data_IF_863459016297
#
_entry.id   IF_863459016297
#
_cell.length_a   1.000
_cell.length_b   1.000
_cell.length_c   1.000
_cell.angle_alpha   90.00
_cell.angle_beta   90.00
_cell.angle_gamma   90.00
#
_symmetry.space_group_name_H-M   'P 1'
#
loop_
_entity.id
_entity.type
_entity.pdbx_description
1 polymer ?
#
# COMPACT_ATOMS: atom_id res chain seq x y z
N UNK A 1 -18.91 9.27 -48.47
CA UNK A 1 -18.14 8.46 -47.92
C UNK A 1 -16.96 8.35 -46.59
N UNK A 2 -17.44 9.18 -45.76
CA UNK A 2 -16.71 8.92 -44.74
C UNK A 2 -17.78 9.14 -43.47
N UNK A 3 -18.49 8.43 -43.03
CA UNK A 3 -19.29 8.96 -42.05
C UNK A 3 -19.34 7.90 -41.10
N UNK A 4 -18.74 6.64 -41.15
CA UNK A 4 -18.86 5.44 -40.40
C UNK A 4 -17.24 5.26 -40.18
N UNK A 5 -16.87 5.51 -38.80
CA UNK A 5 -15.68 4.43 -38.05
C UNK A 5 -15.27 5.00 -36.74
N UNK A 6 -15.90 6.25 -36.42
CA UNK A 6 -15.70 6.16 -34.70
C UNK A 6 -16.42 5.75 -33.95
N UNK A 7 -17.00 5.01 -33.65
CA UNK A 7 -18.67 4.61 -32.97
C UNK A 7 -18.11 3.12 -32.53
N UNK A 8 -16.82 2.59 -32.58
CA UNK A 8 -16.83 0.94 -32.25
C UNK A 8 -16.04 0.64 -30.82
N UNK A 9 -15.44 1.46 -30.39
CA UNK A 9 -14.78 1.47 -29.37
C UNK A 9 -15.73 1.17 -27.98
N UNK A 10 -16.04 0.13 -27.85
CA UNK A 10 -16.92 -0.37 -27.11
C UNK A 10 -15.96 -0.91 -25.96
N UNK A 11 -16.01 0.30 -24.71
CA UNK A 11 -15.33 -0.41 -23.33
C UNK A 11 -15.79 -1.37 -22.97
N UNK A 12 -15.41 -2.73 -23.46
CA UNK A 12 -15.86 -3.96 -22.70
C UNK A 12 -14.64 -3.26 -21.35
N UNK A 13 -15.01 -2.68 -20.49
CA UNK A 13 -13.83 -2.20 -19.10
C UNK A 13 -14.23 -3.78 -18.47
N UNK A 14 -13.24 -4.62 -18.52
CA UNK A 14 -12.83 -5.95 -17.67
C UNK A 14 -13.66 -6.13 -16.08
N UNK A 15 -14.33 -6.39 -16.01
CA UNK A 15 -15.28 -6.56 -14.51
C UNK A 15 -13.86 -7.75 -14.09
N UNK A 16 -13.08 -7.51 -13.57
CA UNK A 16 -12.12 -8.29 -13.08
C UNK A 16 -12.60 -8.60 -11.35
N UNK A 17 -12.73 -9.65 -11.45
CA UNK A 17 -12.88 -9.89 -9.90
C UNK A 17 -12.19 -10.14 -9.48
N UNK A 18 -11.48 -9.43 -8.11
CA UNK A 18 -10.63 -8.70 -7.19
C UNK A 18 -9.98 -9.75 -6.67
N UNK A 19 -8.38 -10.38 -6.44
CA UNK A 19 -8.21 -11.44 -5.79
C UNK A 19 -8.18 -11.07 -4.49
N UNK A 20 -8.21 -11.93 -3.45
CA UNK A 20 -7.86 -11.64 -2.07
C UNK A 20 -6.73 -11.46 -1.62
N UNK A 21 -6.23 -10.30 -1.27
CA UNK A 21 -5.28 -9.99 -0.77
C UNK A 21 -4.55 -10.82 0.04
N UNK A 22 -3.02 -10.88 -0.07
CA UNK A 22 -2.36 -12.49 1.37
C UNK A 22 -2.25 -11.57 2.46
N UNK A 23 -2.86 -10.36 2.54
CA UNK A 23 -2.91 -9.76 3.80
C UNK A 23 -3.99 -8.95 3.92
N UNK A 24 -4.58 -8.97 5.33
CA UNK A 24 -6.40 -8.65 5.22
C UNK A 24 -5.99 -6.96 5.28
N UNK A 25 -6.74 -6.49 4.64
CA UNK A 25 -7.23 -5.09 4.96
C UNK A 25 -6.14 -4.13 6.09
N UNK A 26 -7.17 -4.34 7.07
CA UNK A 26 -7.29 -3.39 8.70
C UNK A 26 -5.74 -3.88 8.97
N UNK A 27 -5.02 -4.73 8.76
CA UNK A 27 -3.96 -5.59 8.90
C UNK A 27 -3.00 -4.58 8.37
N UNK A 28 -3.24 -4.74 6.84
CA UNK A 28 -2.17 -3.97 6.02
C UNK A 28 -2.03 -2.59 6.20
N UNK A 29 -2.97 -1.80 6.55
CA UNK A 29 -2.92 -0.27 7.27
C UNK A 29 -2.15 0.24 8.65
N UNK A 30 -2.46 -1.30 9.90
CA UNK A 30 -1.57 -1.00 10.62
C UNK A 30 -0.41 -1.18 10.25
N UNK A 31 0.63 -1.84 9.49
CA UNK A 31 1.46 -2.64 9.15
C UNK A 31 1.80 -0.94 8.25
N UNK A 32 1.06 -0.46 7.33
CA UNK A 32 1.42 0.96 6.63
C UNK A 32 1.97 1.91 7.07
N UNK A 33 1.24 1.99 8.48
CA UNK A 33 1.42 3.21 9.55
C UNK A 33 2.88 3.44 9.88
N UNK A 34 2.96 2.06 10.65
CA UNK A 34 4.22 1.84 11.20
C UNK A 34 5.60 1.81 9.87
N UNK A 35 5.15 1.12 8.70
CA UNK A 35 6.25 1.71 8.00
C UNK A 35 6.76 3.08 7.72
N UNK A 36 5.08 4.18 7.43
CA UNK A 36 5.53 5.32 7.37
C UNK A 36 6.12 6.23 8.19
N UNK A 37 5.79 5.49 9.79
CA UNK A 37 6.31 6.32 11.11
C UNK A 37 8.03 5.92 10.66
N UNK A 38 8.35 4.42 10.93
CA UNK A 38 9.82 4.46 10.13
C UNK A 38 10.47 5.18 9.38
N UNK A 39 9.87 5.47 8.03
CA UNK A 39 10.46 6.13 7.26
C UNK A 39 10.32 7.81 7.58
N UNK A 40 9.83 8.04 8.47
CA UNK A 40 9.85 9.57 8.77
C UNK A 40 10.33 9.85 9.51
N UNK A 41 10.81 8.53 10.91
CA UNK A 41 11.96 8.74 11.58
C UNK A 41 13.24 8.70 11.09
N UNK A 42 13.52 7.85 9.93
CA UNK A 42 14.51 7.98 9.37
C UNK A 42 15.29 8.57 8.38
N UNK A 43 13.80 10.03 8.03
CA UNK A 43 14.14 11.01 6.86
C UNK A 43 15.33 11.19 7.01
N UNK A 44 15.92 12.01 8.42
CA UNK A 44 17.21 12.79 8.10
C UNK A 44 18.18 12.13 7.73
N UNK A 45 18.35 10.80 7.69
CA UNK A 45 19.70 9.44 7.95
C UNK A 45 20.05 9.77 6.12
N UNK A 46 21.27 9.59 5.83
CA UNK A 46 21.89 9.45 4.69
C UNK A 46 22.68 8.23 4.06
N UNK A 47 22.77 8.03 3.27
CA UNK A 47 23.69 6.36 2.42
C UNK A 47 23.32 5.59 3.29
N UNK A 48 24.21 4.17 3.48
CA UNK A 48 24.24 3.61 3.69
C UNK A 48 23.70 3.45 5.09
N UNK A 49 23.40 3.90 6.51
CA UNK A 49 23.17 4.20 7.29
C UNK A 49 22.05 4.18 7.37
N UNK A 50 21.25 5.32 6.84
CA UNK A 50 19.94 5.50 6.24
C UNK A 50 19.12 3.55 6.18
N UNK A 51 19.75 2.81 4.85
CA UNK A 51 19.32 1.90 4.43
C UNK A 51 19.47 1.04 5.49
N UNK A 52 20.71 0.80 6.46
CA UNK A 52 20.55 -0.40 7.70
C UNK A 52 19.86 0.50 8.55
N UNK A 53 19.16 1.16 8.96
CA UNK A 53 18.28 1.16 10.03
C UNK A 53 17.04 0.95 9.42
N UNK A 54 16.43 1.12 8.19
CA UNK A 54 15.25 1.11 7.56
C UNK A 54 15.29 -0.59 7.44
N UNK A 55 16.14 -0.89 7.10
CA UNK A 55 15.85 -2.90 7.29
C UNK A 55 15.72 -2.95 8.25
N UNK A 56 16.33 -2.72 9.63
CA UNK A 56 16.64 -2.97 11.20
C UNK A 56 14.51 -2.69 11.39
N UNK A 57 14.11 -1.67 10.82
CA UNK A 57 13.04 -1.30 10.81
C UNK A 57 11.54 -1.67 10.38
N UNK A 58 12.57 -2.56 9.47
CA UNK A 58 11.31 -3.22 8.07
C UNK A 58 11.40 -4.74 8.85
N UNK A 59 12.05 -5.19 9.09
CA UNK A 59 12.44 -6.76 10.27
C UNK A 59 11.41 -6.41 11.35
N UNK A 60 11.55 -5.58 12.29
CA UNK A 60 11.11 -5.16 13.32
C UNK A 60 9.02 -5.07 13.24
N UNK A 61 9.11 -4.36 12.41
CA UNK A 61 7.32 -4.35 11.95
C UNK A 61 7.12 -5.29 11.23
N UNK A 62 7.91 -6.41 10.45
CA UNK A 62 6.83 -7.34 10.22
C UNK A 62 7.03 -8.13 11.27
N UNK A 63 8.01 -8.44 12.48
CA UNK A 63 7.98 -9.69 13.03
C UNK A 63 6.55 -9.18 14.25
N UNK A 64 6.50 -7.63 14.45
CA UNK A 64 5.49 -7.27 15.76
C UNK A 64 4.00 -7.44 14.72
N UNK A 65 4.03 -7.36 13.70
CA UNK A 65 2.88 -7.62 13.21
C UNK A 65 2.04 -8.98 12.52
N UNK A 66 3.63 -10.02 12.78
CA UNK A 66 3.64 -11.77 12.47
C UNK A 66 3.25 -11.51 10.97
N UNK A 67 4.45 -10.88 9.87
CA UNK A 67 4.01 -10.68 8.56
C UNK A 67 5.70 -11.43 8.24
N UNK A 68 5.67 -12.06 7.31
CA UNK A 68 6.78 -12.16 6.40
C UNK A 68 6.95 -11.19 5.33
N UNK A 69 8.03 -10.41 4.51
CA UNK A 69 8.48 -9.84 3.78
C UNK A 69 7.81 -9.46 2.45
N UNK A 70 7.85 -11.21 2.08
CA UNK A 70 7.73 -11.42 0.79
C UNK A 70 6.04 -11.38 0.30
N UNK A 71 5.07 -11.76 1.83
CA UNK A 71 4.11 -11.64 1.85
C UNK A 71 3.32 -10.13 2.18
N UNK A 72 4.07 -8.73 2.51
CA UNK A 72 4.02 -8.09 2.33
C UNK A 72 4.28 -7.41 0.87
N UNK A 73 5.16 -7.30 0.35
CA UNK A 73 5.67 -7.19 -0.80
C UNK A 73 4.83 -8.04 -2.29
N UNK A 74 4.48 -9.09 -2.08
CA UNK A 74 3.17 -9.67 -2.62
C UNK A 74 1.66 -8.84 -2.80
N UNK A 75 1.63 -8.56 -1.17
CA UNK A 75 0.40 -7.78 -1.43
C UNK A 75 0.35 -6.43 -1.84
N UNK A 76 1.61 -5.44 -2.09
CA UNK A 76 1.76 -4.32 -2.14
C UNK A 76 1.74 -4.07 -3.46
N UNK A 77 2.33 -5.24 -4.54
CA UNK A 77 2.14 -5.76 -5.75
C UNK A 77 0.59 -6.01 -6.24
N UNK A 78 -0.47 -7.01 -5.72
CA UNK A 78 -1.48 -6.89 -6.13
C UNK A 78 -2.36 -5.82 -5.63
N UNK A 79 -2.00 -4.65 -4.66
CA UNK A 79 -2.98 -3.33 -4.48
C UNK A 79 -2.66 -2.85 -5.93
N UNK A 80 -1.29 -2.26 -6.48
CA UNK A 80 -0.71 -1.14 -7.24
C UNK A 80 -1.12 -1.47 -8.58
N UNK A 81 -1.71 -2.93 -8.62
CA UNK A 81 -2.94 -3.40 -10.07
C UNK A 81 -3.97 -2.59 -9.90
N UNK A 82 -4.24 -2.23 -8.90
CA UNK A 82 -6.19 -2.14 -8.45
C UNK A 82 -6.10 -0.88 -7.93
N UNK A 83 -5.76 0.85 -8.68
CA UNK A 83 -5.52 1.92 -8.35
C UNK A 83 -6.89 2.13 -7.13
N UNK A 84 -8.03 1.56 -7.18
CA UNK A 84 -9.28 1.92 -6.63
C UNK A 84 -9.31 1.24 -5.20
N UNK A 85 -8.85 0.20 -5.29
CA UNK A 85 -8.31 -0.40 -3.99
C UNK A 85 -6.97 0.22 -2.98
N UNK A 86 -5.70 0.86 -4.05
CA UNK A 86 -5.23 0.88 -3.73
C UNK A 86 -5.46 2.89 -2.75
N UNK A 87 -6.63 3.57 -3.17
CA UNK A 87 -6.75 4.62 -2.78
C UNK A 87 -7.69 4.31 -1.74
N UNK A 88 -8.55 3.16 -1.39
CA UNK A 88 -9.08 2.89 -0.22
C UNK A 88 -8.47 2.73 0.94
N UNK A 89 -7.30 1.30 0.83
CA UNK A 89 -6.37 1.34 1.49
C UNK A 89 -5.94 2.74 2.35
N UNK A 90 -5.09 3.61 1.53
CA UNK A 90 -4.27 4.79 1.56
C UNK A 90 -5.13 5.64 2.17
N UNK A 91 -6.55 6.15 1.83
CA UNK A 91 -7.91 6.53 2.80
C UNK A 91 -7.76 6.32 4.03
N UNK A 92 -7.81 4.95 4.58
CA UNK A 92 -8.04 4.36 5.80
C UNK A 92 -6.68 4.66 6.49
N UNK A 93 -5.60 4.54 5.64
CA UNK A 93 -4.08 4.89 6.42
C UNK A 93 -4.29 6.52 6.70
N UNK A 94 -4.66 7.20 6.29
CA UNK A 94 -4.56 8.56 6.64
C UNK A 94 -6.05 8.95 7.85
N UNK A 95 -6.80 8.33 7.69
CA UNK A 95 -7.76 8.22 8.53
C UNK A 95 -7.54 7.79 10.41
N UNK A 96 -6.90 6.96 9.87
CA UNK A 96 -6.37 6.08 10.93
C UNK A 96 -5.48 6.91 11.96
N UNK A 97 -4.69 7.44 10.79
CA UNK A 97 -3.11 8.38 11.56
C UNK A 97 -4.01 9.27 11.62
N UNK A 98 -4.84 10.48 11.32
CA UNK A 98 -5.28 11.64 12.27
C UNK A 98 -6.56 11.34 13.74
N UNK A 99 -6.47 9.52 13.61
CA UNK A 99 -7.46 9.19 14.79
C UNK A 99 -5.86 9.13 16.29
N UNK A 100 -5.31 8.61 15.60
CA UNK A 100 -4.24 8.70 16.27
C UNK A 100 -3.62 9.94 16.74
N UNK A 101 -3.14 10.61 15.85
CA UNK A 101 -3.16 11.89 16.43
C UNK A 101 -3.75 12.68 17.26
N UNK A 102 -5.26 12.63 16.89
CA UNK A 102 -6.17 13.62 17.73
C UNK A 102 -6.22 13.03 19.10
N UNK A 103 -5.71 11.62 19.63
CA UNK A 103 -5.76 10.75 20.67
C UNK A 103 -4.51 11.15 21.61
N UNK A 104 -3.49 11.92 21.24
CA UNK A 104 -2.50 12.34 21.79
C UNK A 104 -2.40 13.77 22.28
#
# INVERSE_FOLDING_TARGET
MVLVCCAALSFWGCGHKQAALPIEEGKLVSVLIDVHLAEAAAQNLRGHTKDSILDMYYEQIFKIHGLDQATFESTMLSIRENPERLEAVYAEVMKEMERREAGL
#
